data_IF_883204970979
#
_entry.id   IF_883204970979
#
_cell.length_a   1.000
_cell.length_b   1.000
_cell.length_c   1.000
_cell.angle_alpha   90.00
_cell.angle_beta   90.00
_cell.angle_gamma   90.00
#
_symmetry.space_group_name_H-M   'P 1'
#
loop_
_entity.id
_entity.type
_entity.pdbx_description
1 polymer ?
#
# COMPACT_ATOMS: atom_id res chain seq x y z
N UNK A 1 -24.33 -44.97 -4.82
CA UNK A 1 -23.30 -44.05 -5.07
C UNK A 1 -23.67 -42.69 -5.84
N UNK A 2 -23.79 -41.65 -5.09
CA UNK A 2 -24.22 -40.50 -5.67
C UNK A 2 -23.23 -39.34 -5.78
N UNK A 3 -22.79 -39.30 -6.82
CA UNK A 3 -21.62 -38.22 -7.16
C UNK A 3 -22.30 -36.74 -6.59
N UNK A 4 -21.96 -35.94 -6.08
CA UNK A 4 -22.23 -34.64 -5.87
C UNK A 4 -21.43 -34.24 -6.73
N UNK A 5 -21.89 -33.35 -7.60
CA UNK A 5 -21.41 -32.40 -8.83
C UNK A 5 -21.25 -31.25 -7.62
N UNK A 6 -19.62 -30.95 -7.30
CA UNK A 6 -19.55 -29.19 -6.79
C UNK A 6 -20.25 -28.50 -7.83
N UNK A 7 -21.13 -27.54 -7.60
CA UNK A 7 -21.40 -26.81 -9.13
C UNK A 7 -19.77 -25.57 -8.66
N UNK A 8 -18.82 -24.93 -9.40
CA UNK A 8 -18.17 -24.20 -8.84
C UNK A 8 -18.77 -22.66 -9.21
N UNK A 9 -18.89 -21.94 -8.31
CA UNK A 9 -19.41 -20.87 -8.13
C UNK A 9 -18.82 -20.39 -9.46
N UNK A 10 -19.14 -19.38 -10.26
CA UNK A 10 -18.36 -18.87 -11.59
C UNK A 10 -17.73 -17.35 -10.91
N UNK A 11 -16.52 -18.14 -10.70
CA UNK A 11 -15.56 -17.10 -9.62
C UNK A 11 -16.06 -15.50 -10.44
N UNK A 12 -16.65 -14.50 -9.73
CA UNK A 12 -16.81 -12.95 -9.96
C UNK A 12 -15.62 -12.24 -10.39
N UNK A 13 -15.54 -11.86 -12.10
CA UNK A 13 -14.13 -11.38 -12.49
C UNK A 13 -14.98 -10.27 -12.95
N UNK A 14 -14.28 -8.91 -13.03
CA UNK A 14 -14.05 -7.43 -13.60
C UNK A 14 -12.99 -7.43 -14.87
N UNK A 15 -13.38 -7.02 -15.98
CA UNK A 15 -13.14 -6.91 -17.26
C UNK A 15 -13.85 -5.55 -18.16
N UNK A 16 -12.71 -5.02 -18.94
CA UNK A 16 -13.46 -4.00 -20.00
C UNK A 16 -14.72 -3.91 -19.98
N UNK A 17 -15.82 -3.14 -20.18
CA UNK A 17 -17.23 -2.86 -20.03
C UNK A 17 -17.78 -3.58 -18.69
N UNK A 18 -17.15 -3.68 -17.78
CA UNK A 18 -17.77 -3.84 -16.90
C UNK A 18 -17.66 -2.65 -15.95
N UNK A 19 -19.10 -2.08 -15.15
CA UNK A 19 -19.44 -1.27 -14.26
C UNK A 19 -19.98 -1.36 -13.12
N UNK A 20 -20.38 -0.94 -12.34
CA UNK A 20 -20.64 -0.49 -11.10
C UNK A 20 -19.85 0.10 -9.83
N UNK A 21 -20.22 0.04 -8.34
CA UNK A 21 -19.73 0.26 -7.10
C UNK A 21 -18.37 -0.87 -7.06
N UNK A 22 -18.05 -2.07 -7.06
CA UNK A 22 -16.67 -2.59 -7.35
C UNK A 22 -15.66 -2.23 -8.41
N UNK A 23 -15.98 -1.83 -9.40
CA UNK A 23 -15.45 -1.68 -10.22
C UNK A 23 -14.43 0.30 -9.77
N UNK A 24 -16.18 0.98 -9.53
CA UNK A 24 -15.11 2.35 -8.61
C UNK A 24 -14.18 2.12 -7.84
N UNK A 25 -14.50 1.03 -6.71
CA UNK A 25 -13.66 0.34 -5.71
C UNK A 25 -12.14 0.08 -6.11
N UNK A 26 -12.16 -0.80 -7.32
CA UNK A 26 -10.92 -1.08 -7.76
C UNK A 26 -10.45 0.12 -8.17
N UNK A 27 -10.76 0.82 -9.07
CA UNK A 27 -10.16 2.44 -9.56
C UNK A 27 -9.74 3.06 -8.67
N UNK A 28 -10.30 3.42 -7.32
CA UNK A 28 -9.71 4.00 -6.06
C UNK A 28 -8.46 3.52 -5.66
N UNK A 29 -8.80 2.21 -5.49
CA UNK A 29 -7.54 1.62 -5.13
C UNK A 29 -6.36 1.70 -5.72
N UNK A 30 -6.25 1.85 -7.50
CA UNK A 30 -5.76 1.80 -8.16
C UNK A 30 -4.89 3.34 -8.41
N UNK A 31 -5.87 3.81 -8.31
CA UNK A 31 -5.53 5.04 -8.34
C UNK A 31 -4.71 5.66 -7.20
N UNK A 32 -4.99 5.22 -5.53
CA UNK A 32 -4.42 5.45 -4.08
C UNK A 32 -3.13 5.03 -4.20
N UNK A 33 -2.62 4.11 -4.82
CA UNK A 33 -1.58 3.04 -4.91
C UNK A 33 -0.72 3.33 -6.57
N UNK A 34 -1.35 4.85 -7.51
CA UNK A 34 -0.57 4.96 -8.04
C UNK A 34 -0.46 4.29 -9.64
N UNK A 35 -1.38 3.02 -9.58
CA UNK A 35 -1.32 2.44 -11.09
C UNK A 35 -2.16 2.97 -11.79
N UNK A 36 -3.29 3.02 -10.95
CA UNK A 36 -4.44 4.96 -12.30
C UNK A 36 -4.23 5.66 -12.04
N UNK A 37 -4.06 6.53 -13.38
CA UNK A 37 -4.80 7.88 -13.47
C UNK A 37 -5.72 8.75 -14.20
N UNK A 38 -6.99 8.04 -14.36
CA UNK A 38 -7.81 8.39 -14.68
C UNK A 38 -9.29 8.82 -13.89
N UNK A 39 -10.09 9.20 -14.08
CA UNK A 39 -11.44 9.15 -13.27
C UNK A 39 -12.19 8.13 -12.73
N UNK A 40 -12.41 7.87 -11.61
CA UNK A 40 -13.35 7.20 -10.53
C UNK A 40 -15.06 7.15 -10.75
N UNK A 41 -14.99 6.44 -12.04
CA UNK A 41 -16.11 7.23 -12.47
C UNK A 41 -17.20 5.34 -12.83
N UNK A 42 -16.16 4.70 -12.02
CA UNK A 42 -16.86 2.93 -12.20
C UNK A 42 -17.51 2.16 -13.44
N UNK A 43 -16.58 2.76 -14.25
CA UNK A 43 -16.50 2.04 -15.71
C UNK A 43 -15.21 1.46 -16.49
N UNK A 44 -15.34 0.02 -16.44
CA UNK A 44 -14.29 -0.75 -16.49
C UNK A 44 -13.47 -0.28 -17.82
N UNK A 45 -12.95 0.99 -18.38
CA UNK A 45 -12.29 1.03 -19.79
C UNK A 45 -11.18 0.67 -19.77
N UNK A 46 -10.53 1.12 -20.69
CA UNK A 46 -9.24 0.94 -21.39
C UNK A 46 -7.82 1.17 -20.43
N UNK A 47 -8.18 2.47 -19.63
CA UNK A 47 -7.49 3.02 -18.78
C UNK A 47 -7.32 2.19 -17.66
N UNK A 48 -8.69 1.55 -17.05
CA UNK A 48 -9.05 0.71 -15.96
C UNK A 48 -7.96 -0.66 -16.15
N UNK A 49 -8.19 -1.26 -17.50
CA UNK A 49 -7.51 -2.10 -17.96
C UNK A 49 -5.85 -2.39 -17.93
N UNK A 50 -5.51 -1.12 -18.28
CA UNK A 50 -4.14 -0.58 -18.66
C UNK A 50 -3.68 -0.65 -17.09
N UNK A 51 -3.89 0.05 -15.60
CA UNK A 51 -3.80 0.00 -14.82
C UNK A 51 -3.76 -1.23 -13.91
N UNK A 52 -4.69 -2.13 -14.34
CA UNK A 52 -4.91 -3.86 -13.64
C UNK A 52 -3.64 -4.04 -14.16
N UNK A 53 -3.10 -4.68 -15.59
CA UNK A 53 -2.21 -4.96 -16.22
C UNK A 53 -0.85 -4.40 -15.47
N UNK A 54 -0.92 -3.33 -14.91
CA UNK A 54 0.71 -2.85 -14.60
C UNK A 54 0.39 -3.11 -12.71
N UNK A 55 -0.94 -3.21 -12.41
CA UNK A 55 -0.97 -3.64 -11.14
C UNK A 55 -0.63 -5.14 -10.84
N UNK A 56 -1.14 -6.03 -12.22
CA UNK A 56 -0.84 -7.45 -11.84
C UNK A 56 0.63 -7.75 -11.99
N UNK A 57 1.17 -7.18 -12.88
CA UNK A 57 2.97 -7.47 -13.36
C UNK A 57 3.23 -6.75 -12.47
N UNK A 58 3.34 -5.42 -11.78
CA UNK A 58 4.22 -5.30 -10.35
C UNK A 58 3.85 -6.19 -8.89
N UNK A 59 2.70 -6.74 -9.27
CA UNK A 59 2.68 -7.38 -7.83
C UNK A 59 2.36 -9.41 -8.58
N UNK A 60 3.27 -10.20 -9.98
CA UNK A 60 3.34 -11.11 -9.49
C UNK A 60 2.60 -12.19 -10.07
N UNK A 61 1.18 -11.60 -10.41
CA UNK A 61 0.08 -11.90 -10.66
C UNK A 61 0.26 -12.41 -12.27
N UNK A 62 -0.59 -13.22 -12.82
CA UNK A 62 -1.30 -13.23 -14.42
C UNK A 62 -1.58 -11.97 -15.26
N UNK A 63 -0.90 -11.70 -15.93
CA UNK A 63 -1.14 -10.37 -16.59
C UNK A 63 -2.34 -10.29 -17.54
N UNK A 64 -3.54 -10.49 -17.54
CA UNK A 64 -4.30 -10.67 -18.14
C UNK A 64 -5.35 -9.21 -18.44
N UNK A 65 -5.48 -8.35 -17.90
CA UNK A 65 -6.39 -7.10 -17.73
C UNK A 65 -7.52 -7.52 -17.15
N UNK A 66 -7.95 -8.67 -16.65
CA UNK A 66 -8.71 -8.81 -15.45
C UNK A 66 -8.87 -9.25 -13.84
N UNK A 67 -9.60 -8.35 -13.35
CA UNK A 67 -9.99 -8.54 -11.72
C UNK A 67 -10.16 -9.66 -11.37
N UNK A 68 -10.15 -11.21 -11.73
CA UNK A 68 -10.17 -12.27 -10.81
C UNK A 68 -9.96 -12.24 -9.41
N UNK A 69 -10.80 -13.55 -8.97
CA UNK A 69 -10.32 -13.69 -7.53
C UNK A 69 -8.77 -13.14 -6.91
N UNK A 70 -7.51 -13.87 -7.64
CA UNK A 70 -6.28 -13.42 -7.31
C UNK A 70 -6.03 -12.04 -7.15
N UNK A 71 -6.77 -11.01 -8.05
CA UNK A 71 -6.18 -9.81 -8.71
C UNK A 71 -6.98 -9.06 -7.10
N UNK A 72 -8.38 -9.46 -7.02
CA UNK A 72 -9.51 -9.36 -6.13
C UNK A 72 -8.57 -8.99 -4.65
N UNK A 73 -7.69 -10.57 -4.35
CA UNK A 73 -7.86 -11.22 -2.94
C UNK A 73 -6.26 -9.71 -3.09
N UNK A 74 -5.43 -9.76 -3.97
CA UNK A 74 -4.65 -8.66 -3.68
C UNK A 74 -4.94 -7.29 -3.83
N UNK A 75 -5.61 -6.52 -4.34
CA UNK A 75 -6.63 -5.59 -4.09
C UNK A 75 -7.20 -5.68 -2.56
N UNK A 76 -7.06 -6.34 -2.50
CA UNK A 76 -7.81 -6.48 -0.52
C UNK A 76 -9.39 -6.56 -0.59
N UNK A 77 -10.20 -7.01 -2.15
CA UNK A 77 -11.46 -6.80 -2.35
C UNK A 77 -12.02 -8.25 -1.91
N UNK A 78 -13.38 -8.13 -1.14
CA UNK A 78 -13.38 -9.63 -0.67
C UNK A 78 -14.16 -10.35 -2.18
N UNK A 79 -13.89 -11.39 -2.56
CA UNK A 79 -15.04 -11.62 -3.55
C UNK A 79 -16.32 -12.23 -3.70
N UNK A 80 -17.17 -12.11 -2.72
CA UNK A 80 -18.44 -12.60 -2.77
C UNK A 80 -19.56 -11.25 -2.42
N UNK A 81 -18.93 -10.13 -2.98
CA UNK A 81 -19.97 -8.66 -3.34
C UNK A 81 -20.44 -8.21 -2.47
N UNK A 82 -20.44 -8.22 -1.34
CA UNK A 82 -20.55 -8.23 0.26
C UNK A 82 -19.40 -6.81 0.63
N UNK A 83 -19.52 -5.39 0.37
CA UNK A 83 -18.52 -4.97 0.53
C UNK A 83 -18.41 -4.55 2.38
N UNK A 84 -18.04 -4.78 2.90
CA UNK A 84 -18.11 -4.34 4.27
C UNK A 84 -16.56 -3.92 4.14
N UNK A 85 -17.60 -2.32 3.71
CA UNK A 85 -16.81 -1.16 3.28
C UNK A 85 -15.86 -0.88 4.48
N UNK A 86 -15.29 -1.51 5.41
CA UNK A 86 -14.31 -1.54 6.22
C UNK A 86 -13.36 -2.14 5.71
N UNK A 87 -13.51 -3.79 5.82
CA UNK A 87 -12.62 -4.64 5.49
C UNK A 87 -11.72 -4.43 4.47
N UNK A 88 -12.17 -3.73 2.99
CA UNK A 88 -11.34 -3.67 2.03
C UNK A 88 -10.51 -2.14 2.26
N UNK A 89 -10.87 -1.43 3.35
CA UNK A 89 -9.94 -0.17 3.51
C UNK A 89 -8.91 -0.85 3.96
N UNK A 90 -9.15 -1.78 5.06
CA UNK A 90 -8.19 -2.06 6.05
C UNK A 90 -6.89 -2.85 5.55
N UNK A 91 -7.55 -4.02 4.57
CA UNK A 91 -6.94 -4.73 3.41
C UNK A 91 -6.13 -3.77 2.55
N UNK A 92 -6.55 -2.82 1.56
CA UNK A 92 -5.90 -1.95 0.91
C UNK A 92 -4.74 -0.89 1.88
N UNK A 93 -4.72 -0.39 3.10
CA UNK A 93 -3.74 0.13 3.71
C UNK A 93 -3.07 -0.59 4.26
N UNK A 94 -3.15 -1.79 4.70
CA UNK A 94 -2.02 -2.76 4.77
C UNK A 94 -1.18 -2.81 3.69
N UNK A 95 -1.59 -3.15 2.68
CA UNK A 95 -0.80 -3.32 1.44
C UNK A 95 0.05 -2.43 1.15
N UNK A 96 -0.60 -1.41 1.08
CA UNK A 96 0.29 -0.10 0.75
C UNK A 96 0.99 0.35 1.58
N UNK A 97 0.99 0.12 2.81
CA UNK A 97 2.13 0.83 4.05
C UNK A 97 3.28 -0.70 4.14
N UNK A 98 2.59 -1.80 3.98
CA UNK A 98 3.46 -2.99 3.42
C UNK A 98 4.49 -2.62 2.40
N UNK A 99 4.09 -2.04 1.06
CA UNK A 99 4.62 -1.59 -0.06
C UNK A 99 6.29 -0.56 0.44
N UNK A 100 5.55 0.17 1.08
CA UNK A 100 6.27 1.43 1.36
C UNK A 100 7.13 0.81 2.30
N UNK A 101 6.69 0.35 3.67
CA UNK A 101 7.83 -0.25 4.36
C UNK A 101 8.77 -1.31 3.80
N UNK A 102 8.87 -2.04 3.06
CA UNK A 102 9.22 -2.49 1.92
C UNK A 102 10.34 -2.19 1.02
N UNK A 103 9.85 -0.71 0.57
CA UNK A 103 10.78 -0.16 -0.53
C UNK A 103 11.71 0.77 0.20
N UNK A 104 11.61 1.23 1.71
CA UNK A 104 11.84 2.27 2.74
C UNK A 104 13.06 1.68 3.46
N UNK A 105 12.71 0.37 4.21
CA UNK A 105 13.39 0.01 5.08
C UNK A 105 13.85 -1.47 4.66
N UNK A 106 13.63 -2.02 3.44
CA UNK A 106 14.70 -3.17 3.43
C UNK A 106 15.50 -3.73 3.64
N UNK A 107 16.50 -3.91 4.53
CA UNK A 107 17.91 -4.42 4.79
C UNK A 107 17.71 -3.51 6.24
N UNK A 108 16.75 -2.98 6.79
CA UNK A 108 16.87 -2.75 8.06
C UNK A 108 16.14 -3.54 9.38
N UNK A 109 16.29 -3.83 10.75
CA UNK A 109 15.99 -4.58 11.72
C UNK A 109 14.60 -4.73 11.37
N UNK A 110 13.96 -5.69 12.19
CA UNK A 110 12.22 -5.78 11.89
C UNK A 110 12.05 -4.31 12.99
N UNK A 111 12.51 -3.88 13.54
CA UNK A 111 12.05 -2.31 14.75
C UNK A 111 12.21 -1.48 14.03
N UNK A 112 13.14 -1.22 12.91
CA UNK A 112 13.01 -0.40 11.79
C UNK A 112 12.36 -0.25 11.00
N UNK A 113 11.75 -1.65 10.61
CA UNK A 113 10.22 -1.70 9.65
C UNK A 113 9.11 -1.02 10.21
N UNK A 114 8.95 -1.44 11.27
CA UNK A 114 7.77 -1.48 12.06
C UNK A 114 7.88 0.40 12.68
N UNK A 115 9.07 0.77 12.95
CA UNK A 115 9.10 2.56 12.77
C UNK A 115 8.64 3.41 11.57
N UNK A 116 9.52 2.71 10.30
CA UNK A 116 8.78 3.31 8.93
C UNK A 116 7.49 3.44 9.10
N UNK A 117 6.94 2.41 9.37
CA UNK A 117 5.17 2.45 9.12
C UNK A 117 4.74 3.11 10.31
N UNK A 118 4.86 3.31 11.65
CA UNK A 118 4.33 4.33 12.74
C UNK A 118 4.60 5.37 12.06
N UNK A 119 5.84 6.02 11.50
CA UNK A 119 6.23 7.51 11.04
C UNK A 119 4.99 7.63 10.13
N UNK A 120 4.51 7.05 9.23
CA UNK A 120 3.17 7.60 8.81
C UNK A 120 1.75 7.48 9.26
N UNK A 121 1.95 6.84 10.22
CA UNK A 121 0.70 6.62 11.17
C UNK A 121 0.58 7.65 12.09
N UNK A 122 1.78 8.58 12.32
CA UNK A 122 1.99 9.43 13.05
C UNK A 122 1.88 10.64 12.69
N UNK A 123 2.17 10.43 10.81
CA UNK A 123 1.93 11.94 9.92
C UNK A 123 0.56 11.96 9.40
N UNK A 124 -0.37 10.69 9.41
CA UNK A 124 -1.98 10.59 9.61
C UNK A 124 -2.46 11.33 10.88
N UNK A 125 -2.20 11.37 11.62
CA UNK A 125 -2.42 12.03 13.17
C UNK A 125 -1.96 13.47 13.18
N UNK A 126 -0.71 13.46 12.44
CA UNK A 126 -0.52 14.96 12.96
C UNK A 126 -1.00 15.95 11.96
N UNK A 127 -1.70 17.17 12.67
CA UNK A 127 -1.93 18.51 11.85
C UNK A 127 -1.42 19.17 10.66
N UNK A 128 -0.18 18.73 10.56
CA UNK A 128 0.67 19.62 9.62
C UNK A 128 1.08 18.74 8.08
N UNK A 129 0.12 17.30 8.31
CA UNK A 129 -0.15 16.41 7.34
C UNK A 129 -0.86 15.92 7.03
N UNK A 130 -1.01 15.10 5.53
CA UNK A 130 -2.42 14.57 4.99
C UNK A 130 -2.88 13.55 5.97
N UNK A 131 -4.22 13.47 6.12
CA UNK A 131 -4.85 12.49 7.08
C UNK A 131 -5.42 11.29 6.68
N UNK A 132 -4.58 10.59 5.54
CA UNK A 132 -4.53 9.42 5.29
C UNK A 132 -3.67 9.04 4.94
N UNK A 133 -3.23 7.09 5.24
CA UNK A 133 -1.76 6.63 4.75
C UNK A 133 -1.83 6.67 3.26
N UNK A 134 -2.87 7.00 2.79
CA UNK A 134 -2.21 7.10 1.09
C UNK A 134 -1.98 8.52 0.66
N UNK A 135 -2.84 9.68 1.41
CA UNK A 135 -1.78 10.75 0.90
C UNK A 135 -0.51 11.14 1.13
N UNK A 136 -0.27 10.63 2.74
CA UNK A 136 0.85 10.65 3.51
C UNK A 136 2.13 10.37 2.77
N UNK A 137 1.93 9.19 1.66
CA UNK A 137 2.28 8.21 1.41
C UNK A 137 3.00 8.95 -0.09
N UNK A 138 1.99 9.33 -0.75
CA UNK A 138 1.99 10.02 -2.12
C UNK A 138 2.40 11.54 -2.28
N UNK A 139 2.60 12.38 -0.50
CA UNK A 139 2.82 13.62 -0.62
C UNK A 139 4.17 13.67 -1.84
N UNK A 140 4.13 14.55 -2.11
CA UNK A 140 5.43 14.93 -3.18
C UNK A 140 6.51 15.13 -2.40
N UNK A 141 7.82 13.89 -2.39
CA UNK A 141 8.82 14.32 -2.04
C UNK A 141 8.83 13.85 -0.21
N UNK A 142 7.80 13.27 -0.31
CA UNK A 142 7.99 12.54 1.36
C UNK A 142 9.06 11.35 1.48
N UNK A 143 9.00 10.66 0.50
CA UNK A 143 9.35 9.45 0.03
C UNK A 143 10.39 9.48 -1.03
N UNK A 144 11.81 8.78 -0.45
CA UNK A 144 12.75 8.56 -1.77
C UNK A 144 12.40 7.72 -2.71
N UNK A 145 11.76 6.19 -2.15
CA UNK A 145 11.43 4.59 -2.75
C UNK A 145 10.86 5.57 -3.44
N UNK A 146 9.51 6.64 -4.13
CA UNK A 146 8.99 7.08 -5.75
C UNK A 146 9.80 6.79 -6.63
N UNK A 147 10.70 7.41 -6.37
CA UNK A 147 12.00 7.73 -7.31
C UNK A 147 13.43 6.70 -7.77
N UNK A 148 13.25 6.13 -7.02
CA UNK A 148 14.52 5.14 -7.08
C UNK A 148 14.24 3.49 -7.79
N UNK A 149 12.99 3.56 -7.96
CA UNK A 149 13.11 2.34 -8.70
C UNK A 149 12.14 1.05 -7.23
N UNK A 150 12.44 1.61 -5.81
CA UNK A 150 12.44 0.37 -5.06
C UNK A 150 10.87 -0.21 -4.40
N UNK A 151 9.76 1.43 -4.95
CA UNK A 151 8.69 0.81 -4.69
C UNK A 151 8.00 0.01 -5.72
N UNK A 152 9.02 -0.50 -7.16
CA UNK A 152 8.45 -1.54 -8.05
C UNK A 152 8.72 -3.00 -7.72
N UNK A 153 9.79 -2.91 -6.68
CA UNK A 153 10.31 -4.42 -6.14
C UNK A 153 9.08 -5.22 -5.24
N UNK A 154 8.83 -6.54 -5.48
CA UNK A 154 8.67 -7.31 -4.87
C UNK A 154 8.24 -6.67 -3.40
N UNK A 155 7.25 -6.81 -2.66
CA UNK A 155 7.39 -6.38 -1.24
C UNK A 155 6.97 -7.87 -0.88
N UNK A 156 8.11 -7.29 0.65
CA UNK A 156 8.76 -8.66 1.36
C UNK A 156 7.55 -8.90 2.69
N UNK A 157 8.27 -10.33 2.42
CA UNK A 157 6.77 -10.90 3.63
C UNK A 157 6.69 -9.95 5.44
N UNK A 158 8.23 -9.37 5.68
CA UNK A 158 8.75 -9.19 6.99
C UNK A 158 7.68 -8.15 7.13
N UNK A 159 8.04 -6.79 5.51
CA UNK A 159 7.19 -5.64 5.87
C UNK A 159 5.77 -5.80 5.71
N UNK A 160 4.89 -6.67 5.38
CA UNK A 160 3.79 -7.02 5.86
C UNK A 160 3.09 -7.49 7.45
N UNK A 161 3.62 -7.96 8.08
CA UNK A 161 4.14 -8.19 9.14
C UNK A 161 4.46 -6.77 10.25
N UNK A 162 5.73 -6.31 9.56
CA UNK A 162 5.87 -5.18 10.22
C UNK A 162 4.75 -3.90 10.23
N UNK A 163 4.23 -4.14 8.95
CA UNK A 163 2.56 -2.77 8.58
C UNK A 163 1.46 -3.42 9.18
N UNK A 164 1.28 -4.76 9.21
CA UNK A 164 0.17 -5.00 10.62
C UNK A 164 0.46 -4.41 12.15
N UNK A 165 1.52 -5.02 12.91
CA UNK A 165 2.11 -4.46 13.96
C UNK A 165 1.95 -2.70 14.60
N UNK A 166 2.01 -1.92 13.03
CA UNK A 166 1.91 -0.60 13.31
C UNK A 166 0.55 -0.31 13.16
N UNK A 167 -0.07 -0.69 12.37
CA UNK A 167 -1.44 -0.75 12.38
C UNK A 167 -2.32 -0.99 13.15
N UNK A 168 -1.55 -1.76 14.64
CA UNK A 168 -2.27 -2.34 15.35
C UNK A 168 -1.49 -1.10 16.74
N UNK A 169 -0.88 -0.30 16.27
CA UNK A 169 -0.25 1.01 17.53
C UNK A 169 1.00 0.82 18.11
N UNK A 170 2.12 -0.64 17.02
CA UNK A 170 3.32 -0.46 17.34
C UNK A 170 4.20 0.48 17.21
N UNK A 171 4.57 1.57 17.38
CA UNK A 171 5.94 2.75 17.48
C UNK A 171 7.12 2.58 18.29
N UNK A 172 7.75 1.85 17.57
CA UNK A 172 9.66 2.08 18.01
C UNK A 172 10.07 3.06 18.08
N UNK A 173 9.25 3.73 17.26
CA UNK A 173 10.61 5.50 16.47
C UNK A 173 9.72 6.19 17.87
N UNK A 174 8.90 5.92 18.73
CA UNK A 174 8.34 6.76 19.76
C UNK A 174 7.84 8.17 19.47
N UNK A 175 6.91 8.05 18.64
CA UNK A 175 5.73 9.52 18.09
C UNK A 175 6.88 10.26 17.25
N UNK A 176 7.89 9.54 16.48
CA UNK A 176 8.29 10.34 14.91
C UNK A 176 7.50 10.55 14.53
N UNK A 177 8.10 11.94 13.40
CA UNK A 177 7.16 11.91 12.17
C UNK A 177 8.81 12.44 11.22
N UNK A 178 9.39 12.39 10.99
CA UNK A 178 10.52 11.89 10.45
C UNK A 178 11.44 11.13 10.41
N UNK A 179 12.42 10.31 9.74
CA UNK A 179 13.25 9.70 9.53
C UNK A 179 14.48 9.51 8.36
N UNK A 180 15.30 9.61 8.84
CA UNK A 180 16.54 9.50 7.53
C UNK A 180 18.17 8.77 7.88
N UNK A 181 18.46 8.39 6.87
CA UNK A 181 19.78 7.97 7.13
C UNK A 181 20.57 8.75 7.06
N UNK A 182 21.76 9.06 7.58
CA UNK A 182 22.78 9.86 8.34
C UNK A 182 23.76 9.91 7.63
N UNK A 183 24.06 8.58 6.56
CA UNK A 183 24.93 8.65 5.79
C UNK A 183 24.87 9.10 4.36
N UNK A 184 23.63 9.06 3.83
CA UNK A 184 23.08 9.78 2.95
C UNK A 184 22.56 10.90 2.55
N UNK A 185 22.22 11.60 3.86
CA UNK A 185 21.49 12.57 3.53
C UNK A 185 22.13 14.15 3.94
N UNK A 186 21.54 14.71 2.74
CA UNK A 186 22.39 15.78 2.39
C UNK A 186 21.61 17.14 2.57
N UNK A 187 20.15 16.54 3.13
CA UNK A 187 19.77 18.22 3.26
C UNK A 187 19.42 18.58 4.96
N UNK A 188 20.37 19.75 5.16
CA UNK A 188 20.78 20.08 5.93
C UNK A 188 19.04 20.52 7.31
N UNK A 189 18.05 20.95 6.37
CA UNK A 189 17.46 20.78 7.08
C UNK A 189 17.13 19.86 8.26
N UNK A 190 16.69 18.45 8.08
CA UNK A 190 16.72 17.53 8.28
C UNK A 190 17.36 17.00 9.37
N UNK A 191 18.36 17.61 9.31
CA UNK A 191 20.04 17.23 10.68
C UNK A 191 19.49 18.00 11.92
N UNK A 192 18.58 19.64 11.75
CA UNK A 192 18.12 19.83 12.51
C UNK A 192 16.83 19.84 13.36
N UNK A 193 16.43 18.50 12.82
CA UNK A 193 15.19 17.93 13.56
C UNK A 193 15.52 17.42 14.68
N UNK A 194 15.00 17.31 16.30
CA UNK A 194 15.26 16.71 17.25
C UNK A 194 15.61 15.21 17.37
N UNK A 195 16.25 14.55 17.36
CA UNK A 195 16.08 13.18 17.65
C UNK A 195 15.63 12.68 18.47
N UNK A 196 14.88 11.51 18.42
CA UNK A 196 14.15 10.61 19.49
C UNK A 196 14.47 9.56 19.47
N UNK A 197 15.44 8.81 18.65
CA UNK A 197 15.92 7.65 18.32
C UNK A 197 16.51 6.75 16.87
N UNK A 198 17.62 6.54 16.95
CA UNK A 198 18.11 5.41 16.17
C UNK A 198 17.75 4.12 16.39
N UNK A 199 17.41 3.83 15.22
CA UNK A 199 17.13 2.39 14.83
C UNK A 199 17.98 1.70 13.50
N UNK A 200 18.55 0.40 13.58
CA UNK A 200 19.15 0.36 12.19
C UNK A 200 20.23 1.46 11.82
N UNK A 201 20.17 1.67 10.46
CA UNK A 201 20.72 3.04 9.69
C UNK A 201 19.91 4.35 9.66
N UNK A 202 18.60 4.35 10.31
CA UNK A 202 18.05 5.08 10.52
C UNK A 202 17.62 6.08 11.55
N UNK A 203 17.78 7.60 11.31
CA UNK A 203 18.13 8.41 12.99
C UNK A 203 15.90 9.08 12.91
N UNK A 204 15.37 8.62 13.79
CA UNK A 204 13.62 9.26 13.92
C UNK A 204 13.99 10.22 14.71
N UNK A 205 12.71 11.59 14.30
CA UNK A 205 13.07 12.74 14.46
C UNK A 205 11.55 13.26 14.79
N UNK A 206 11.33 14.14 15.48
CA UNK A 206 10.33 14.78 15.76
C UNK A 206 10.33 16.02 14.75
#
# INVERSE_FOLDING_TARGET
MIIALAQRADAVTYAKGSSGETVREIQQLLLDWGYYSGEVDGIFGSRTEDAVEYFQRKNGLTVDGKVGPATLEALGISGDGTSSASGGQESGELALLARLISAEARGEPYAGQVAVGAVVLNRVEHPSFPNTISEVIFQPGAFSCMLDGQWDEPVADSAYQAARDALAGADPSGGAIYYFNPVTATNAWIWSRPEIITIGKHRFCA
#
